data_IF_478289500943
#
_entry.id   IF_478289500943
#
_cell.length_a   1.000
_cell.length_b   1.000
_cell.length_c   1.000
_cell.angle_alpha   90.00
_cell.angle_beta   90.00
_cell.angle_gamma   90.00
#
_symmetry.space_group_name_H-M   'P 1'
#
loop_
_entity.id
_entity.type
_entity.pdbx_description
1 polymer ?
#
# COMPACT_ATOMS: atom_id res chain seq x y z
N UNK A 1 22.24 -27.37 -8.04
CA UNK A 1 20.61 -27.38 -7.06
C UNK A 1 20.15 -26.19 -6.73
N UNK A 2 20.55 -25.29 -6.42
CA UNK A 2 20.43 -24.03 -5.59
C UNK A 2 19.10 -23.42 -6.60
N UNK A 3 19.34 -23.24 -7.87
CA UNK A 3 18.92 -21.91 -8.93
C UNK A 3 17.82 -22.62 -8.94
N UNK A 4 17.19 -24.11 -9.02
CA UNK A 4 16.06 -24.83 -9.40
C UNK A 4 14.61 -23.91 -9.27
N UNK A 5 14.54 -23.77 -7.94
CA UNK A 5 13.47 -22.81 -7.53
C UNK A 5 13.08 -21.89 -8.46
N UNK A 6 14.20 -21.07 -8.41
CA UNK A 6 14.41 -19.92 -8.85
C UNK A 6 13.35 -20.12 -10.76
N UNK A 7 14.37 -21.18 -11.29
CA UNK A 7 13.78 -21.31 -12.77
C UNK A 7 12.19 -21.54 -12.54
N UNK A 8 12.09 -22.73 -11.81
CA UNK A 8 10.34 -23.01 -11.89
C UNK A 8 9.59 -21.77 -11.43
N UNK A 9 9.72 -20.97 -10.59
CA UNK A 9 9.19 -20.11 -10.34
C UNK A 9 9.03 -18.87 -11.31
N UNK A 10 10.01 -18.48 -11.91
CA UNK A 10 10.54 -18.12 -13.33
C UNK A 10 8.88 -18.46 -14.40
N UNK A 11 9.09 -19.59 -14.48
CA UNK A 11 8.37 -20.26 -15.30
C UNK A 11 6.82 -19.97 -14.96
N UNK A 12 6.68 -20.57 -13.62
CA UNK A 12 5.23 -19.85 -13.00
C UNK A 12 4.88 -19.01 -12.90
N UNK A 13 5.58 -17.72 -12.89
CA UNK A 13 5.89 -16.33 -13.17
C UNK A 13 4.65 -16.07 -14.57
N UNK A 14 5.63 -16.44 -15.34
CA UNK A 14 5.04 -16.40 -16.79
C UNK A 14 3.80 -17.17 -17.32
N UNK A 15 3.25 -18.07 -17.03
CA UNK A 15 2.26 -18.52 -16.68
C UNK A 15 1.07 -18.48 -15.86
N UNK A 16 1.66 -17.39 -14.90
CA UNK A 16 0.04 -17.01 -14.48
C UNK A 16 0.06 -15.46 -14.88
N UNK A 17 0.97 -14.95 -15.22
CA UNK A 17 0.79 -13.18 -15.46
C UNK A 17 0.50 -12.80 -16.99
N UNK A 18 1.07 -13.88 -18.15
CA UNK A 18 1.07 -13.48 -19.83
C UNK A 18 -0.51 -13.56 -20.52
N UNK A 19 -0.14 -12.41 -20.53
CA UNK A 19 -1.69 -11.68 -21.34
C UNK A 19 -3.17 -11.96 -20.38
N UNK A 20 -2.79 -11.77 -19.25
CA UNK A 20 -4.03 -12.10 -17.84
C UNK A 20 -3.90 -10.74 -17.20
N UNK A 21 -5.36 -10.40 -16.39
CA UNK A 21 -5.71 -9.58 -15.79
C UNK A 21 -4.89 -9.88 -14.48
N UNK A 22 -5.26 -9.04 -13.58
CA UNK A 22 -5.13 -9.38 -12.28
C UNK A 22 -5.88 -10.32 -11.39
N UNK A 23 -5.91 -10.97 -10.99
CA UNK A 23 -6.87 -12.24 -10.06
C UNK A 23 -6.32 -13.04 -9.02
N UNK A 24 -6.57 -14.13 -9.02
CA UNK A 24 -5.59 -15.76 -8.49
C UNK A 24 -4.41 -15.39 -8.86
N UNK A 25 -4.14 -15.01 -9.78
CA UNK A 25 -2.81 -15.43 -9.98
C UNK A 25 -2.00 -14.41 -9.10
N UNK A 26 -2.10 -13.58 -8.76
CA UNK A 26 -1.72 -12.46 -7.70
C UNK A 26 -1.61 -13.04 -6.61
N UNK A 27 -2.38 -13.83 -5.94
CA UNK A 27 -2.39 -14.58 -4.94
C UNK A 27 -1.20 -15.66 -4.91
N UNK A 28 -1.65 -16.22 -6.17
CA UNK A 28 -0.66 -17.96 -5.96
C UNK A 28 0.70 -16.77 -6.12
N UNK A 29 1.47 -15.78 -6.69
CA UNK A 29 2.52 -15.43 -6.44
C UNK A 29 2.75 -15.00 -6.15
N UNK A 30 2.13 -14.14 -4.88
CA UNK A 30 2.38 -13.83 -3.17
C UNK A 30 2.92 -15.05 -2.43
N UNK A 31 1.94 -16.54 -2.65
CA UNK A 31 2.26 -17.49 -2.09
C UNK A 31 3.72 -18.27 -2.72
N UNK A 32 4.15 -17.96 -3.57
CA UNK A 32 5.66 -18.42 -4.60
C UNK A 32 6.56 -17.47 -3.71
N UNK A 33 6.19 -16.10 -4.07
CA UNK A 33 7.41 -15.82 -3.26
C UNK A 33 7.74 -15.48 -1.92
N UNK A 34 6.78 -16.18 -0.76
CA UNK A 34 6.99 -16.31 0.39
C UNK A 34 7.61 -17.53 0.90
N UNK A 35 7.33 -18.55 -0.28
CA UNK A 35 8.54 -20.17 -0.22
C UNK A 35 9.66 -19.73 -1.09
N UNK A 36 9.96 -18.85 -1.54
CA UNK A 36 11.27 -18.32 -2.17
C UNK A 36 11.63 -17.86 -1.07
N UNK A 37 11.47 -16.54 -0.58
CA UNK A 37 11.89 -15.84 0.56
C UNK A 37 11.95 -16.92 1.69
N UNK A 38 11.49 -18.04 2.06
CA UNK A 38 11.40 -19.06 3.09
C UNK A 38 13.12 -19.80 2.73
N UNK A 39 13.07 -20.29 1.31
CA UNK A 39 13.36 -21.06 1.02
C UNK A 39 15.48 -20.63 1.43
N UNK A 40 15.21 -19.39 0.50
CA UNK A 40 16.85 -18.52 0.66
C UNK A 40 17.13 -18.27 1.94
N UNK A 41 15.94 -17.43 2.74
CA UNK A 41 16.40 -16.65 4.05
C UNK A 41 15.63 -16.96 5.15
N UNK A 42 16.07 -18.48 5.34
CA UNK A 42 15.79 -19.35 6.58
C UNK A 42 15.62 -18.36 7.84
N UNK A 43 17.18 -17.55 7.99
CA UNK A 43 17.28 -17.00 9.02
C UNK A 43 16.44 -15.57 9.60
N UNK A 44 15.79 -15.10 8.46
CA UNK A 44 15.35 -14.09 8.42
C UNK A 44 13.76 -14.28 8.90
N UNK A 45 13.00 -15.26 8.53
CA UNK A 45 11.87 -16.18 9.16
C UNK A 45 11.90 -16.79 10.50
N UNK A 46 12.78 -16.63 11.21
CA UNK A 46 13.11 -16.74 12.95
C UNK A 46 12.61 -15.77 13.26
N UNK A 47 12.40 -14.29 12.85
CA UNK A 47 12.37 -12.88 13.54
C UNK A 47 10.81 -12.71 13.47
N UNK A 48 10.08 -12.25 14.69
CA UNK A 48 8.62 -12.17 14.33
C UNK A 48 8.01 -11.21 14.00
N UNK A 49 8.82 -10.30 13.12
CA UNK A 49 8.42 -8.88 12.51
C UNK A 49 8.34 -9.38 11.15
N UNK A 50 9.48 -10.28 10.63
CA UNK A 50 9.65 -11.12 8.94
C UNK A 50 8.12 -11.81 8.87
N UNK A 51 8.21 -12.65 10.00
CA UNK A 51 6.28 -13.74 9.99
C UNK A 51 5.31 -13.02 9.73
N UNK A 52 5.25 -11.37 10.64
CA UNK A 52 4.17 -10.52 10.56
C UNK A 52 3.68 -10.07 8.84
N UNK A 53 4.86 -9.52 8.58
CA UNK A 53 5.03 -9.54 7.42
C UNK A 53 4.14 -9.84 6.42
N UNK A 54 4.84 -11.13 6.42
CA UNK A 54 4.57 -12.47 5.24
C UNK A 54 2.95 -12.76 5.60
N UNK A 55 2.69 -12.29 6.82
CA UNK A 55 1.04 -12.47 7.44
C UNK A 55 0.30 -11.46 6.71
N UNK A 56 1.02 -10.46 6.65
CA UNK A 56 0.23 -9.05 6.17
C UNK A 56 0.10 -9.29 4.63
N UNK A 57 0.97 -9.57 4.21
CA UNK A 57 1.44 -9.66 2.50
C UNK A 57 0.38 -10.73 1.96
N UNK A 58 0.39 -11.76 2.94
CA UNK A 58 -0.65 -12.85 2.37
C UNK A 58 -2.34 -12.65 2.70
N UNK A 59 -2.33 -11.91 3.34
CA UNK A 59 -3.78 -11.45 3.74
C UNK A 59 -4.37 -10.28 2.81
N UNK A 60 -2.96 -9.66 2.11
CA UNK A 60 -3.25 -8.78 1.35
C UNK A 60 -3.63 -9.03 -0.41
N UNK A 61 -2.80 -10.72 -0.17
CA UNK A 61 -3.17 -11.55 -1.47
C UNK A 61 -4.50 -12.16 -1.33
N UNK A 62 -5.01 -12.49 -0.85
CA UNK A 62 -6.24 -13.06 -0.38
C UNK A 62 -7.50 -11.69 -0.58
N UNK A 63 -7.25 -10.88 0.36
CA UNK A 63 -8.18 -9.56 -0.63
C UNK A 63 -8.43 -8.95 -2.02
N UNK A 64 -7.01 -9.26 -2.61
CA UNK A 64 -7.14 -9.23 -4.44
C UNK A 64 -8.02 -10.55 -4.54
N UNK A 65 -8.28 -11.38 -4.49
CA UNK A 65 -8.58 -12.83 -4.31
C UNK A 65 -10.35 -12.30 -4.91
N UNK A 66 -10.48 -11.99 -3.21
CA UNK A 66 -12.37 -11.58 -3.27
C UNK A 66 -12.74 -9.95 -3.37
N UNK A 67 -12.23 -9.68 -3.63
CA UNK A 67 -12.44 -8.01 -4.02
C UNK A 67 -11.93 -7.19 -5.10
N UNK A 68 -10.67 -8.07 -5.87
CA UNK A 68 -9.70 -7.29 -6.67
C UNK A 68 -9.91 -5.99 -7.26
N UNK A 69 -9.77 -5.05 -5.99
CA UNK A 69 -10.08 -3.61 -5.82
C UNK A 69 -8.39 -3.45 -6.57
N UNK A 70 -8.29 -1.81 -6.98
CA UNK A 70 -7.42 -1.08 -7.02
C UNK A 70 -6.66 -0.93 -5.70
N UNK A 71 -7.10 -0.39 -4.30
CA UNK A 71 -6.41 -0.88 -3.38
C UNK A 71 -6.14 -1.82 -2.83
N UNK A 72 -6.59 -3.04 -2.85
CA UNK A 72 -6.21 -4.10 -2.45
C UNK A 72 -5.27 -4.78 -3.05
N UNK A 73 -4.65 -4.41 -4.42
CA UNK A 73 -3.51 -4.37 -5.52
C UNK A 73 -2.22 -3.79 -4.81
N UNK A 74 -3.01 -2.12 -4.66
CA UNK A 74 -1.77 -1.36 -4.17
C UNK A 74 -1.25 -1.55 -2.79
N UNK A 75 -2.30 -2.18 -1.80
CA UNK A 75 -1.44 -2.55 -0.34
C UNK A 75 -0.79 -3.87 -0.56
N UNK A 76 -1.18 -4.97 -1.65
CA UNK A 76 -0.22 -6.08 -1.67
C UNK A 76 0.80 -5.69 -2.53
N UNK A 77 0.86 -4.85 -3.42
CA UNK A 77 2.25 -4.41 -3.47
C UNK A 77 2.87 -3.45 -2.76
N UNK A 78 2.63 -2.27 -1.73
CA UNK A 78 3.18 -2.32 -0.66
C UNK A 78 3.36 -3.57 0.35
N UNK A 79 2.86 -4.30 0.59
CA UNK A 79 3.36 -5.47 1.57
C UNK A 79 3.98 -6.01 0.79
N UNK A 80 4.59 -6.06 -0.20
CA UNK A 80 5.16 -6.81 -0.71
C UNK A 80 7.08 -6.46 -0.64
N UNK A 81 6.59 -4.86 -0.95
CA UNK A 81 8.19 -3.93 -0.94
C UNK A 81 8.74 -4.04 0.88
N UNK A 82 7.58 -3.93 1.53
CA UNK A 82 8.24 -4.15 2.67
C UNK A 82 8.35 -5.52 3.38
N UNK A 83 7.81 -6.43 3.14
CA UNK A 83 8.31 -7.98 3.50
C UNK A 83 9.94 -8.13 3.06
N UNK A 84 9.72 -7.55 1.45
CA UNK A 84 11.20 -7.86 0.84
C UNK A 84 12.71 -7.04 1.79
N UNK A 85 12.08 -5.66 1.99
CA UNK A 85 12.77 -4.60 2.45
C UNK A 85 13.38 -5.54 4.33
N UNK A 86 12.26 -6.15 4.51
CA UNK A 86 12.28 -6.57 6.17
C UNK A 86 13.18 -7.78 6.25
N UNK A 87 12.94 -8.58 5.22
CA UNK A 87 13.82 -9.56 4.87
C UNK A 87 15.00 -9.42 4.69
N UNK A 88 15.51 -8.36 4.18
CA UNK A 88 17.52 -7.83 4.20
C UNK A 88 17.42 -7.42 5.05
N UNK A 89 16.65 -6.29 6.13
CA UNK A 89 17.32 -6.11 7.43
C UNK A 89 16.27 -5.77 8.29
N UNK A 90 16.00 -6.61 8.72
CA UNK A 90 14.88 -7.20 10.18
C UNK A 90 14.50 -5.48 11.07
N UNK A 91 15.36 -5.55 11.41
CA UNK A 91 15.34 -3.92 12.77
C UNK A 91 15.33 -2.71 12.02
N UNK A 92 15.22 -2.37 10.64
CA UNK A 92 15.06 -1.47 9.90
C UNK A 92 13.34 -0.74 10.04
N UNK A 93 13.47 0.74 9.79
CA UNK A 93 12.14 0.52 9.82
C UNK A 93 11.31 1.02 8.77
N UNK A 94 10.30 0.69 9.02
CA UNK A 94 9.49 0.66 7.44
C UNK A 94 9.56 1.36 6.02
N UNK A 95 9.87 2.55 6.32
CA UNK A 95 10.16 3.21 5.35
C UNK A 95 11.47 2.82 4.39
N UNK A 96 12.64 2.06 5.50
CA UNK A 96 13.62 1.66 5.15
C UNK A 96 13.37 0.39 4.10
N UNK A 97 12.31 -0.51 5.07
CA UNK A 97 12.22 -1.61 4.17
C UNK A 97 11.55 -1.38 2.98
N UNK A 98 10.86 -0.41 2.70
CA UNK A 98 10.27 0.17 0.93
C UNK A 98 11.52 0.79 0.43
N UNK A 99 12.53 1.37 0.73
CA UNK A 99 13.51 1.72 -0.10
C UNK A 99 14.26 0.43 -0.58
N UNK A 100 15.12 -0.28 0.29
CA UNK A 100 15.95 -1.68 0.29
C UNK A 100 14.66 -2.69 -0.46
N UNK A 101 13.50 -3.23 -0.25
CA UNK A 101 12.54 -3.57 -1.14
C UNK A 101 12.72 -3.13 -2.45
N UNK A 102 12.07 -1.87 -2.82
CA UNK A 102 12.59 -1.39 -4.35
C UNK A 102 13.66 -1.55 -4.83
N UNK A 103 14.72 -1.23 -4.04
CA UNK A 103 16.25 -1.68 -4.92
C UNK A 103 16.47 -2.80 -4.99
N UNK A 104 15.90 -3.68 -4.15
CA UNK A 104 15.98 -5.15 -4.29
C UNK A 104 16.04 -5.24 -5.70
N UNK A 105 14.11 -5.08 -5.56
CA UNK A 105 13.05 -5.41 -6.82
C UNK A 105 13.71 -5.27 -8.13
N UNK A 106 14.84 -4.19 -8.03
CA UNK A 106 15.08 -3.38 -9.50
C UNK A 106 16.36 -4.17 -10.10
N UNK A 107 17.30 -3.70 -8.64
CA UNK A 107 18.73 -3.49 -8.81
C UNK A 107 19.73 -4.26 -8.09
N UNK A 108 19.13 -5.68 -7.34
CA UNK A 108 19.94 -6.44 -6.52
C UNK A 108 20.73 -7.08 -7.17
N UNK A 109 19.90 -7.94 -8.58
CA UNK A 109 21.29 -8.79 -9.14
C UNK A 109 22.75 -8.12 -9.46
N UNK A 110 22.25 -6.83 -9.83
CA UNK A 110 23.19 -5.81 -10.53
C UNK A 110 24.44 -5.12 -9.09
N UNK A 111 23.12 -4.60 -8.07
CA UNK A 111 24.50 -4.38 -7.08
C UNK A 111 25.63 -5.68 -6.49
N UNK A 112 25.10 -6.72 -6.40
CA UNK A 112 25.42 -8.31 -5.92
C UNK A 112 26.82 -8.31 -6.83
N UNK A 113 26.73 -8.28 -8.21
CA UNK A 113 27.45 -8.29 -9.47
C UNK A 113 29.14 -7.31 -9.24
N UNK A 114 28.48 -5.99 -9.35
CA UNK A 114 29.31 -5.18 -8.81
C UNK A 114 30.39 -4.89 -7.83
N UNK A 115 29.48 -4.95 -6.61
CA UNK A 115 30.28 -5.09 -5.18
C UNK A 115 30.74 -6.90 -4.74
N UNK A 116 30.51 -8.06 -5.87
CA UNK A 116 31.42 -8.58 -5.56
C UNK A 116 32.97 -8.36 -6.16
N UNK A 117 33.15 -7.45 -7.19
CA UNK A 117 34.12 -7.00 -7.80
C UNK A 117 35.16 -6.32 -6.77
N UNK A 118 34.72 -5.87 -5.38
CA UNK A 118 35.40 -5.06 -4.47
C UNK A 118 35.71 -5.98 -3.07
N UNK A 119 35.24 -7.02 -2.97
CA UNK A 119 35.48 -7.97 -1.46
C UNK A 119 36.29 -9.59 -2.42
N UNK A 120 37.54 -9.24 -2.27
CA UNK A 120 38.65 -10.73 -2.43
C UNK A 120 37.46 -11.79 -1.34
N UNK A 121 37.08 -12.40 -2.01
CA UNK A 121 36.77 -14.06 -1.34
C UNK A 121 36.84 -15.01 -2.90
N UNK A 122 37.90 -15.52 -2.88
CA UNK A 122 37.74 -16.95 -3.37
C UNK A 122 37.32 -18.07 -3.66
N UNK A 123 35.61 -17.72 -3.66
CA UNK A 123 35.00 -19.01 -3.74
C UNK A 123 35.39 -19.42 -4.84
N UNK A 124 35.67 -20.79 -5.15
CA UNK A 124 36.02 -21.40 -5.86
C UNK A 124 34.51 -21.54 -7.60
N UNK A 125 34.72 -21.04 -8.38
CA UNK A 125 34.58 -21.12 -9.31
C UNK A 125 33.65 -22.57 -9.92
N UNK A 126 32.99 -22.87 -8.88
CA UNK A 126 32.32 -24.06 -9.81
C UNK A 126 31.48 -23.45 -11.29
N UNK A 127 32.23 -23.19 -12.04
CA UNK A 127 31.51 -22.73 -13.58
C UNK A 127 30.48 -23.87 -13.53
N UNK A 128 29.12 -23.80 -13.09
CA UNK A 128 28.06 -24.46 -13.74
C UNK A 128 28.12 -24.43 -15.48
N UNK A 129 28.79 -25.63 -15.83
CA UNK A 129 29.24 -25.45 -17.19
C UNK A 129 27.73 -26.12 -17.76
N UNK A 130 27.01 -24.97 -18.46
CA UNK A 130 26.11 -24.84 -19.04
C UNK A 130 25.93 -26.05 -20.32
N UNK A 131 26.72 -25.84 -20.63
CA UNK A 131 27.26 -27.40 -22.01
C UNK A 131 26.62 -28.67 -21.34
N UNK A 132 27.26 -29.33 -20.12
CA UNK A 132 26.59 -30.17 -19.53
C UNK A 132 25.12 -30.16 -19.08
N UNK A 133 24.88 -29.02 -18.12
CA UNK A 133 23.48 -28.96 -17.81
C UNK A 133 22.35 -28.70 -18.92
N UNK A 134 22.77 -28.62 -20.32
CA UNK A 134 21.89 -28.68 -21.56
C UNK A 134 22.38 -29.85 -21.98
N UNK A 135 22.84 -30.42 -22.30
CA UNK A 135 23.18 -31.93 -22.47
C UNK A 135 22.28 -32.81 -21.22
N UNK A 136 22.56 -32.67 -19.89
CA UNK A 136 21.28 -33.43 -19.27
C UNK A 136 19.83 -33.60 -19.44
N UNK A 137 19.75 -31.89 -19.65
CA UNK A 137 18.11 -31.65 -20.53
C UNK A 137 17.74 -31.83 -21.62
N UNK A 138 18.47 -31.67 -22.63
CA UNK A 138 18.14 -31.35 -23.43
C UNK A 138 18.05 -32.90 -24.58
N UNK A 139 19.09 -33.63 -23.91
CA UNK A 139 19.30 -35.14 -24.69
C UNK A 139 18.42 -36.19 -24.30
N UNK A 140 17.82 -35.60 -23.38
CA UNK A 140 16.24 -37.11 -22.33
C UNK A 140 15.52 -36.09 -23.18
N UNK A 141 15.22 -35.04 -23.36
CA UNK A 141 14.15 -33.94 -23.80
C UNK A 141 13.91 -34.46 -25.44
N UNK A 142 15.03 -34.51 -26.10
CA UNK A 142 15.15 -34.94 -27.11
C UNK A 142 14.45 -36.31 -27.66
N UNK A 143 15.10 -37.31 -26.85
CA UNK A 143 14.44 -38.74 -26.97
C UNK A 143 13.23 -38.62 -26.49
N UNK A 144 12.78 -38.55 -25.43
CA UNK A 144 11.31 -38.10 -24.94
C UNK A 144 10.55 -37.52 -26.33
N UNK A 145 10.52 -36.78 -26.76
CA UNK A 145 10.07 -35.86 -28.20
C UNK A 145 9.96 -36.68 -28.97
N UNK A 146 11.26 -38.08 -29.44
CA UNK A 146 10.82 -38.70 -30.78
C UNK A 146 9.95 -40.18 -29.88
N UNK A 147 10.04 -40.84 -29.05
CA UNK A 147 9.10 -41.32 -28.12
C UNK A 147 7.53 -41.31 -28.21
N UNK A 148 7.43 -40.20 -27.90
CA UNK A 148 6.32 -39.07 -27.95
C UNK A 148 5.58 -39.43 -29.53
N UNK A 149 6.74 -38.90 -30.65
CA UNK A 149 6.07 -39.04 -31.76
C UNK A 149 5.80 -40.25 -32.08
N UNK A 150 7.18 -41.73 -31.77
CA UNK A 150 6.64 -42.51 -32.34
C UNK A 150 5.47 -43.28 -31.76
N UNK A 151 5.18 -42.87 -30.29
CA UNK A 151 3.77 -43.59 -29.98
C UNK A 151 2.86 -43.14 -30.03
N UNK A 152 2.76 -41.67 -30.66
CA UNK A 152 1.60 -40.90 -31.22
C UNK A 152 1.23 -41.24 -32.63
N UNK A 153 2.44 -41.99 -33.45
CA UNK A 153 1.90 -42.82 -35.23
C UNK A 153 1.20 -44.16 -34.39
N UNK A 154 1.30 -45.01 -32.96
CA UNK A 154 1.29 -46.20 -32.96
C UNK A 154 -0.09 -46.39 -32.41
N UNK A 155 -0.73 -45.40 -31.38
CA UNK A 155 -1.91 -45.35 -30.71
C UNK A 155 -2.69 -44.31 -31.38
N UNK A 156 -4.07 -44.40 -31.68
CA UNK A 156 -5.08 -43.19 -31.79
C UNK A 156 -5.41 -42.99 -30.84
N UNK A 157 -5.60 -43.37 -29.89
CA UNK A 157 -5.70 -42.75 -28.56
C UNK A 157 -5.20 -41.99 -27.52
N UNK A 158 -3.40 -42.39 -27.80
CA UNK A 158 -2.17 -41.68 -27.51
C UNK A 158 -2.39 -40.19 -27.96
N UNK A 159 -2.31 -40.42 -29.70
CA UNK A 159 -2.60 -39.36 -30.80
C UNK A 159 -3.77 -38.40 -30.57
N UNK A 160 -4.75 -39.29 -30.36
CA UNK A 160 -5.79 -37.69 -29.82
C UNK A 160 -5.44 -37.18 -28.24
N UNK A 161 -4.79 -37.76 -27.48
CA UNK A 161 -4.65 -37.19 -26.00
C UNK A 161 -3.07 -35.75 -26.63
N UNK A 162 -2.47 -35.95 -27.14
CA UNK A 162 -1.11 -35.35 -27.57
C UNK A 162 -1.32 -34.18 -28.00
N UNK A 163 -2.57 -34.26 -29.15
CA UNK A 163 -3.14 -32.93 -29.75
C UNK A 163 -4.19 -32.42 -29.33
N UNK A 164 -4.43 -32.70 -28.15
CA UNK A 164 -4.88 -31.86 -27.54
C UNK A 164 -3.99 -30.85 -26.32
N UNK A 165 -2.47 -31.05 -26.42
CA UNK A 165 -1.80 -30.62 -25.76
C UNK A 165 -1.80 -29.21 -26.60
N UNK A 166 -2.01 -28.30 -26.43
CA UNK A 166 -1.34 -26.50 -26.84
C UNK A 166 -0.28 -26.30 -26.51
N UNK A 167 1.05 -25.78 -27.28
CA UNK A 167 1.78 -25.12 -26.76
C UNK A 167 1.89 -23.76 -27.82
N UNK A 168 1.24 -23.56 -28.60
CA UNK A 168 0.94 -22.18 -29.13
C UNK A 168 1.06 -20.90 -28.25
N UNK A 169 0.86 -20.86 -26.84
CA UNK A 169 1.28 -19.68 -26.04
C UNK A 169 2.55 -19.54 -25.77
N UNK A 170 3.50 -20.31 -25.87
CA UNK A 170 4.81 -20.26 -25.71
C UNK A 170 5.54 -19.45 -26.88
N UNK A 171 5.26 -18.22 -26.87
CA UNK A 171 5.97 -17.32 -28.22
C UNK A 171 7.26 -16.21 -27.17
N UNK A 172 7.90 -15.63 -28.32
CA UNK A 172 9.18 -14.67 -27.54
C UNK A 172 8.99 -13.60 -26.11
N UNK A 173 7.50 -13.14 -26.57
CA UNK A 173 6.60 -12.70 -25.44
C UNK A 173 6.76 -12.92 -24.06
N UNK A 174 6.34 -14.56 -24.20
CA UNK A 174 6.63 -15.38 -22.84
C UNK A 174 7.55 -15.70 -22.73
N UNK A 175 8.79 -16.27 -23.23
CA UNK A 175 9.92 -16.40 -22.96
C UNK A 175 10.63 -15.07 -22.24
N UNK A 176 10.51 -14.16 -23.09
CA UNK A 176 10.72 -12.63 -22.31
C UNK A 176 10.16 -12.77 -20.93
N UNK A 177 8.97 -13.03 -20.52
CA UNK A 177 8.22 -12.83 -19.50
C UNK A 177 9.07 -13.76 -18.50
N UNK A 178 9.35 -14.58 -18.98
CA UNK A 178 10.18 -15.98 -17.83
C UNK A 178 11.49 -15.31 -17.81
N UNK A 179 12.54 -14.97 -18.38
CA UNK A 179 13.49 -14.11 -18.24
C UNK A 179 13.42 -13.30 -17.33
N UNK A 180 12.47 -12.18 -17.56
CA UNK A 180 12.14 -11.26 -16.16
C UNK A 180 11.43 -11.69 -14.85
N UNK A 181 10.59 -13.04 -15.30
CA UNK A 181 10.33 -13.55 -13.80
C UNK A 181 11.61 -14.16 -13.06
N UNK A 182 12.45 -15.04 -13.97
CA UNK A 182 13.83 -15.25 -13.36
C UNK A 182 15.04 -14.54 -12.58
N UNK A 183 14.46 -12.74 -13.54
CA UNK A 183 15.28 -11.65 -12.75
C UNK A 183 14.68 -11.25 -11.84
N UNK A 184 13.42 -11.11 -11.57
CA UNK A 184 13.03 -10.50 -10.32
C UNK A 184 13.14 -11.65 -9.16
N UNK A 185 12.95 -13.13 -9.27
CA UNK A 185 13.01 -13.74 -8.28
C UNK A 185 14.67 -14.25 -7.62
N UNK A 186 15.21 -13.87 -8.93
CA UNK A 186 16.85 -13.99 -8.25
C UNK A 186 17.10 -12.74 -7.67
N UNK A 187 16.63 -11.44 -7.84
CA UNK A 187 16.54 -10.31 -6.93
C UNK A 187 15.91 -10.39 -5.71
N UNK A 188 14.86 -11.08 -5.43
CA UNK A 188 13.77 -11.45 -4.06
C UNK A 188 14.55 -12.02 -3.54
N UNK A 189 14.98 -13.57 -4.23
CA UNK A 189 15.76 -14.19 -3.31
C UNK A 189 17.34 -13.86 -2.43
N UNK A 190 17.62 -12.82 -2.35
CA UNK A 190 18.94 -12.66 -1.57
C UNK A 190 18.71 -11.04 -1.98
N UNK A 191 17.72 -10.54 -0.94
CA UNK A 191 17.85 -9.35 -1.18
C UNK A 191 18.63 -8.44 -0.77
N UNK A 192 18.92 -6.70 -0.94
CA UNK A 192 20.15 -6.36 -0.90
C UNK A 192 19.63 -5.13 -0.15
N UNK A 193 20.80 -4.55 0.76
CA UNK A 193 20.30 -3.34 1.62
C UNK A 193 20.72 -2.38 0.78
N UNK A 194 20.36 -1.15 0.81
CA UNK A 194 20.69 0.76 0.55
C UNK A 194 21.55 1.37 1.43
N UNK A 195 22.70 0.87 1.08
CA UNK A 195 23.78 1.89 2.14
C UNK A 195 24.11 3.23 1.56
N UNK A 196 24.26 4.54 1.70
CA UNK A 196 24.67 4.63 3.75
C UNK A 196 22.95 4.34 4.24
N UNK A 197 21.98 4.62 3.60
CA UNK A 197 20.43 4.54 3.85
C UNK A 197 20.07 3.55 5.35
N UNK A 198 20.31 2.33 5.44
CA UNK A 198 20.05 1.23 6.33
C UNK A 198 20.89 1.78 7.35
N UNK A 199 22.29 1.97 7.38
CA UNK A 199 23.20 1.87 8.44
C UNK A 199 22.69 3.47 9.12
N UNK A 200 22.52 4.38 8.34
CA UNK A 200 21.95 5.44 9.35
C UNK A 200 21.24 5.05 9.85
N UNK A 201 20.11 4.62 9.13
CA UNK A 201 18.53 4.61 10.43
C UNK A 201 18.90 3.28 11.69
N UNK A 202 19.64 2.41 11.38
CA UNK A 202 20.07 1.39 12.25
C UNK A 202 20.97 2.50 13.91
N UNK A 203 21.78 2.88 13.52
CA UNK A 203 21.95 3.86 13.90
C UNK A 203 21.82 5.05 15.11
N UNK A 204 20.88 5.41 14.11
CA UNK A 204 20.11 6.98 14.49
C UNK A 204 18.93 6.24 15.67
N UNK A 205 19.30 6.42 16.81
CA UNK A 205 18.33 6.63 17.79
C UNK A 205 17.06 7.59 17.90
N UNK A 206 16.02 7.54 18.98
CA UNK A 206 14.59 8.49 18.40
C UNK A 206 14.87 9.33 19.64
N UNK A 207 15.87 9.81 20.28
CA UNK A 207 15.80 10.44 21.27
C UNK A 207 16.31 11.59 20.94
N UNK A 208 16.45 12.84 20.82
CA UNK A 208 17.48 14.04 20.65
C UNK A 208 18.84 14.11 22.00
N UNK A 209 19.62 14.31 20.88
CA UNK A 209 21.08 14.29 22.05
C UNK A 209 21.25 15.76 22.22
N UNK A 210 21.71 16.53 23.42
CA UNK A 210 22.31 17.71 22.93
C UNK A 210 23.48 18.11 22.66
N UNK A 211 23.75 18.80 21.46
CA UNK A 211 24.54 19.62 20.86
C UNK A 211 26.05 20.21 22.33
N UNK A 212 27.04 19.96 22.18
CA UNK A 212 28.07 20.24 22.99
C UNK A 212 27.77 22.22 23.21
N UNK A 213 27.91 22.72 21.91
CA UNK A 213 27.89 23.98 22.43
C UNK A 213 26.46 25.08 22.09
N UNK A 214 25.84 25.23 23.62
CA UNK A 214 24.76 25.72 23.69
C UNK A 214 25.15 27.30 23.52
N UNK A 215 24.95 28.36 22.65
CA UNK A 215 25.41 29.61 22.08
C UNK A 215 23.54 30.11 22.86
N UNK A 216 23.54 30.62 24.10
CA UNK A 216 22.26 30.44 25.18
C UNK A 216 21.64 31.91 24.50
N UNK A 217 22.54 32.71 23.95
CA UNK A 217 21.97 34.21 23.92
C UNK A 217 21.06 33.44 22.25
N UNK A 218 21.20 33.14 21.72
CA UNK A 218 20.70 32.17 20.12
C UNK A 218 19.11 31.68 20.86
N UNK A 219 19.82 30.95 21.81
CA UNK A 219 18.19 29.98 22.18
C UNK A 219 17.51 31.02 22.46
N UNK A 220 17.59 31.74 23.42
CA UNK A 220 17.17 32.93 24.07
C UNK A 220 15.89 33.52 23.10
N UNK A 221 16.75 34.23 22.01
CA UNK A 221 16.05 34.69 20.72
C UNK A 221 15.09 34.37 20.06
N UNK A 222 16.06 32.54 20.19
CA UNK A 222 14.63 31.91 18.96
C UNK A 222 14.06 31.24 19.78
N UNK A 223 13.80 31.13 21.36
CA UNK A 223 12.64 31.25 22.40
C UNK A 223 11.48 32.12 22.09
N UNK A 224 12.09 33.29 22.08
CA UNK A 224 11.25 34.44 22.28
C UNK A 224 10.55 34.34 20.81
N UNK A 225 11.36 34.30 19.81
CA UNK A 225 10.66 34.34 19.01
C UNK A 225 9.22 33.53 18.60
N UNK A 226 9.84 31.72 18.86
CA UNK A 226 8.79 31.07 18.80
C UNK A 226 7.81 31.23 19.46
N UNK A 227 8.03 31.80 20.83
CA UNK A 227 7.04 31.96 21.78
C UNK A 227 5.94 33.14 21.20
N UNK A 228 6.30 34.19 20.64
CA UNK A 228 5.14 35.21 20.06
C UNK A 228 4.89 34.38 18.87
N UNK A 229 5.35 33.64 17.79
CA UNK A 229 4.69 33.37 17.08
C UNK A 229 4.16 32.37 16.97
N UNK A 230 4.14 31.45 18.45
CA UNK A 230 2.91 30.09 18.65
C UNK A 230 2.18 30.98 19.15
N UNK A 231 2.08 32.42 20.06
CA UNK A 231 0.62 32.82 20.65
C UNK A 231 0.12 33.46 19.60
N UNK A 232 0.79 34.34 18.71
CA UNK A 232 -0.53 35.16 17.49
C UNK A 232 -1.21 33.83 17.09
N UNK A 233 -0.79 32.56 16.26
CA UNK A 233 -1.13 31.40 15.69
C UNK A 233 -2.31 31.13 17.08
N UNK A 234 -2.21 30.71 17.71
CA UNK A 234 -2.76 30.37 18.86
C UNK A 234 -4.31 31.52 18.94
N UNK A 235 -3.81 32.31 18.97
CA UNK A 235 -5.19 33.53 18.91
C UNK A 235 -5.77 33.36 17.44
N UNK A 236 -5.11 33.26 16.14
CA UNK A 236 -5.89 33.12 15.16
C UNK A 236 -6.84 31.52 15.41
N UNK A 237 -6.33 30.88 15.37
CA UNK A 237 -6.91 29.40 15.10
C UNK A 237 -8.07 29.46 16.27
N UNK A 238 -8.09 29.91 17.67
CA UNK A 238 -9.29 30.75 18.21
C UNK A 238 -9.89 31.30 17.59
N UNK A 239 -9.96 32.17 16.99
CA UNK A 239 -10.40 33.10 15.94
C UNK A 239 -11.56 32.65 15.07
N UNK A 240 -10.74 31.60 14.66
CA UNK A 240 -10.94 31.12 13.48
C UNK A 240 -12.47 29.82 13.73
N UNK A 241 -11.53 28.93 14.53
CA UNK A 241 -12.89 28.32 15.20
C UNK A 241 -13.74 28.79 15.92
N UNK A 242 -13.74 29.66 16.61
CA UNK A 242 -15.22 30.26 16.74
C UNK A 242 -16.06 30.48 15.62
N UNK A 243 -15.17 31.29 14.83
CA UNK A 243 -16.05 31.86 13.44
C UNK A 243 -16.88 30.52 12.60
N UNK A 244 -16.04 29.53 12.46
CA UNK A 244 -16.20 28.59 12.11
C UNK A 244 -17.34 27.86 12.48
N UNK A 245 -17.33 26.93 13.79
CA UNK A 245 -18.40 27.04 14.78
C UNK A 245 -20.09 27.93 14.74
N UNK A 246 -19.47 28.98 15.26
CA UNK A 246 -20.91 29.68 14.67
C UNK A 246 -21.47 29.62 13.49
N UNK A 247 -20.51 30.10 12.21
CA UNK A 247 -21.36 29.29 11.13
C UNK A 247 -21.66 28.27 11.02
N UNK A 248 -21.47 27.33 11.22
CA UNK A 248 -22.43 25.69 11.49
C UNK A 248 -23.33 25.91 12.13
N UNK A 249 -23.27 26.53 13.43
CA UNK A 249 -24.62 26.60 13.64
C UNK A 249 -25.81 27.45 13.34
N UNK A 250 -25.11 28.52 12.81
CA UNK A 250 -26.53 29.51 11.90
C UNK A 250 -26.57 29.04 10.49
N UNK A 251 -26.16 27.85 10.00
CA UNK A 251 -26.44 27.58 8.70
C UNK A 251 -27.67 26.83 8.48
N UNK A 252 -28.73 27.35 8.00
CA UNK A 252 -29.89 26.69 7.86
C UNK A 252 -30.19 26.39 6.40
N UNK A 253 -29.04 26.46 4.97
CA UNK A 253 -28.96 26.60 4.31
C UNK A 253 -28.52 25.63 3.36
N UNK A 254 -29.04 24.24 3.22
CA UNK A 254 -28.59 22.97 2.57
C UNK A 254 -28.45 22.66 1.33
N UNK A 255 -28.50 23.68 0.56
CA UNK A 255 -28.55 23.11 -1.17
C UNK A 255 -26.94 23.05 -1.49
N UNK A 256 -27.46 22.11 -2.28
CA UNK A 256 -26.08 20.98 -2.42
C UNK A 256 -25.26 21.30 -3.59
N UNK A 257 -24.68 22.31 -4.52
CA UNK A 257 -23.87 22.68 -5.22
C UNK A 257 -23.26 24.05 -4.44
N UNK A 258 -23.57 24.68 -3.38
CA UNK A 258 -22.83 25.97 -2.88
C UNK A 258 -22.28 25.45 -1.35
N UNK A 259 -22.90 24.12 -1.04
CA UNK A 259 -22.43 23.20 0.33
C UNK A 259 -21.04 22.93 -0.41
N UNK A 260 -21.29 21.94 -1.68
CA UNK A 260 -20.14 21.36 -2.04
C UNK A 260 -18.96 21.72 -2.52
N UNK A 261 -18.99 23.18 -3.21
CA UNK A 261 -17.44 23.76 -3.47
C UNK A 261 -17.34 24.34 -2.48
N UNK A 262 -18.14 24.86 -0.84
CA UNK A 262 -17.35 25.82 -0.15
C UNK A 262 -16.65 24.46 1.16
N UNK A 263 -17.28 23.37 0.87
CA UNK A 263 -16.71 22.44 1.86
C UNK A 263 -15.24 21.58 1.28
N UNK A 264 -15.29 21.42 -0.11
CA UNK A 264 -13.75 21.12 -0.67
C UNK A 264 -13.01 22.35 -0.65
N UNK A 265 -13.28 23.34 -0.81
CA UNK A 265 -12.18 24.30 -0.77
C UNK A 265 -11.81 24.60 0.78
N UNK A 266 -12.40 24.46 1.61
CA UNK A 266 -12.24 24.97 3.17
C UNK A 266 -11.89 23.38 3.52
N UNK A 267 -12.30 22.19 3.42
CA UNK A 267 -10.97 21.39 3.73
C UNK A 267 -9.69 20.78 3.58
N UNK A 268 -9.69 21.32 2.62
CA UNK A 268 -7.87 21.42 1.62
C UNK A 268 -7.24 22.26 2.20
N UNK A 269 -7.71 23.95 2.38
CA UNK A 269 -7.07 24.82 3.37
C UNK A 269 -6.75 24.72 4.38
N UNK A 270 -7.49 23.93 5.49
CA UNK A 270 -7.48 23.11 6.98
C UNK A 270 -6.41 22.17 6.64
N UNK A 271 -6.78 21.42 5.88
CA UNK A 271 -5.98 20.28 5.48
C UNK A 271 -4.14 20.50 5.26
N UNK A 272 -4.19 21.75 4.67
CA UNK A 272 -2.67 22.11 4.37
C UNK A 272 -2.42 22.69 5.29
N UNK A 273 -3.28 23.89 6.67
CA UNK A 273 -2.82 24.88 7.46
C UNK A 273 -2.18 23.80 8.65
N UNK A 274 -2.77 22.50 8.83
CA UNK A 274 -2.43 21.60 9.56
C UNK A 274 -0.75 21.08 9.43
N UNK A 275 -0.70 20.59 8.43
CA UNK A 275 0.47 20.10 7.72
C UNK A 275 1.84 21.35 8.21
N UNK A 276 1.32 23.00 7.69
CA UNK A 276 2.30 23.96 8.18
C UNK A 276 2.16 24.04 9.52
N UNK A 277 1.64 23.61 10.44
CA UNK A 277 1.86 23.25 11.95
C UNK A 277 2.39 22.73 12.43
N UNK A 278 2.77 21.52 12.30
CA UNK A 278 3.24 20.22 12.23
C UNK A 278 4.60 20.91 12.00
N UNK A 279 5.20 21.31 10.86
CA UNK A 279 6.02 21.66 10.21
C UNK A 279 6.88 22.90 10.92
N UNK A 280 5.91 23.80 11.62
CA UNK A 280 6.49 25.17 12.85
C UNK A 280 7.00 24.36 14.02
N UNK A 281 6.06 23.22 14.68
CA UNK A 281 6.34 22.56 15.75
C UNK A 281 8.04 21.84 15.22
N UNK A 282 7.80 21.13 14.42
CA UNK A 282 9.45 20.47 13.90
C UNK A 282 10.61 21.37 13.80
N UNK A 283 10.16 22.37 13.08
CA UNK A 283 10.99 23.58 13.19
C UNK A 283 11.76 24.07 14.49
N UNK A 284 10.89 24.39 15.56
CA UNK A 284 11.40 25.05 17.23
C UNK A 284 12.02 23.85 18.02
N UNK A 285 11.29 22.60 18.01
CA UNK A 285 11.83 21.63 18.59
C UNK A 285 12.44 20.90 18.04
N UNK A 286 13.79 21.17 16.70
CA UNK A 286 14.53 19.95 16.06
C UNK A 286 15.97 20.21 16.79
N UNK A 287 16.44 20.96 18.24
CA UNK A 287 17.32 20.68 18.99
C UNK A 287 17.48 20.94 19.60
N UNK A 288 18.45 22.05 20.35
CA UNK A 288 18.91 22.08 21.23
C UNK A 288 17.96 23.44 22.37
N UNK A 289 16.59 24.02 21.85
CA UNK A 289 15.77 24.33 22.09
C UNK A 289 14.74 23.68 23.08
N UNK A 290 14.64 22.18 23.25
CA UNK A 290 14.15 21.18 23.64
C UNK A 290 15.01 21.06 25.42
N UNK A 291 16.20 21.56 25.35
CA UNK A 291 16.86 21.30 26.51
C UNK A 291 17.27 22.96 27.40
N UNK A 292 16.60 23.96 26.73
CA UNK A 292 16.42 25.45 27.29
C UNK A 292 15.77 25.40 28.58
N UNK A 293 16.41 25.57 29.79
CA UNK A 293 15.44 25.74 30.68
C UNK A 293 14.31 26.55 30.98
N UNK A 294 14.43 27.82 30.40
CA UNK A 294 12.72 28.48 30.03
C UNK A 294 12.55 28.84 28.92
N UNK A 295 12.48 27.19 28.10
CA UNK A 295 11.57 26.96 27.45
C UNK A 295 10.15 26.34 28.02
N UNK A 296 9.36 26.23 28.91
CA UNK A 296 8.17 25.72 29.56
C UNK A 296 7.23 26.81 29.14
N UNK A 297 7.07 27.92 28.95
CA UNK A 297 6.00 28.40 28.36
C UNK A 297 6.08 28.22 26.74
N UNK A 298 7.02 28.21 26.10
CA UNK A 298 6.75 28.05 24.87
C UNK A 298 6.23 26.70 24.18
N UNK A 299 7.06 25.62 25.40
CA UNK A 299 5.83 24.48 25.29
C UNK A 299 4.73 24.20 25.95
N UNK A 300 4.25 24.99 27.07
CA UNK A 300 2.98 25.10 26.92
C UNK A 300 1.70 25.32 25.96
N UNK A 301 2.25 27.20 25.21
CA UNK A 301 1.50 27.45 24.04
C UNK A 301 1.43 26.23 22.80
N UNK A 302 2.34 25.68 22.66
CA UNK A 302 2.90 24.80 21.52
C UNK A 302 1.44 23.33 22.07
N UNK A 303 1.70 22.88 23.03
CA UNK A 303 0.14 22.12 23.63
C UNK A 303 -1.11 23.06 23.82
N UNK A 304 -1.37 24.01 23.86
CA UNK A 304 -2.26 24.54 23.91
C UNK A 304 -2.62 24.84 21.46
N UNK A 305 -1.64 24.85 21.21
CA UNK A 305 -1.64 24.57 19.80
C UNK A 305 -2.01 23.58 19.09
N UNK A 306 -1.49 22.44 19.36
CA UNK A 306 -2.04 21.13 19.05
C UNK A 306 -3.32 20.69 19.51
N UNK A 307 -3.39 20.94 20.96
CA UNK A 307 -5.19 21.09 21.00
C UNK A 307 -5.79 21.47 20.32
N UNK A 308 -5.83 22.76 19.78
CA UNK A 308 -7.09 23.87 19.11
C UNK A 308 -6.85 23.42 17.47
N UNK A 309 -5.79 22.61 17.09
CA UNK A 309 -5.62 22.02 16.08
C UNK A 309 -6.08 20.71 16.03
N UNK A 310 -6.33 19.72 17.05
CA UNK A 310 -7.62 18.54 17.29
C UNK A 310 -8.77 18.72 16.97
N UNK A 311 -9.28 20.09 17.38
CA UNK A 311 -10.85 20.56 18.09
C UNK A 311 -10.70 21.18 16.07
N UNK A 312 -9.97 21.72 15.57
CA UNK A 312 -10.09 22.13 14.06
C UNK A 312 -10.67 20.59 13.50
N UNK A 313 -9.35 19.67 13.72
CA UNK A 313 -10.26 18.11 12.98
C UNK A 313 -11.38 18.09 13.38
N UNK A 314 -11.68 18.07 14.33
CA UNK A 314 -12.77 17.37 14.83
C UNK A 314 -14.03 17.88 14.22
N UNK A 315 -13.95 19.66 13.98
CA UNK A 315 -14.74 20.25 13.08
C UNK A 315 -15.04 19.82 12.27
N UNK A 316 -14.03 19.31 11.04
CA UNK A 316 -13.77 18.88 9.64
C UNK A 316 -14.78 17.74 9.89
N UNK A 317 -14.27 16.44 10.80
CA UNK A 317 -15.12 15.48 11.20
C UNK A 317 -16.66 16.02 10.77
N UNK A 318 -16.77 16.51 11.86
CA UNK A 318 -18.47 16.56 11.88
C UNK A 318 -19.48 17.05 10.77
N UNK A 319 -18.04 18.18 9.30
CA UNK A 319 -19.18 18.81 8.38
C UNK A 319 -18.63 17.27 7.97
N UNK A 320 -17.53 17.38 7.35
CA UNK A 320 -17.84 15.88 6.33
C UNK A 320 -19.00 14.40 6.44
N UNK A 321 -19.17 14.07 8.17
CA UNK A 321 -20.19 13.61 8.45
C UNK A 321 -21.25 13.96 8.25
N UNK A 322 -21.87 15.55 8.55
CA UNK A 322 -23.38 16.36 7.57
C UNK A 322 -23.55 15.63 6.22
N UNK A 323 -21.98 15.97 5.71
CA UNK A 323 -22.34 16.30 3.86
C UNK A 323 -22.42 14.40 3.27
N UNK A 324 -21.89 13.75 4.23
CA UNK A 324 -22.09 11.99 4.18
C UNK A 324 -23.28 11.89 4.75
N UNK A 325 -24.11 12.20 5.74
CA UNK A 325 -25.58 11.82 5.50
C UNK A 325 -26.83 12.81 4.94
N UNK A 326 -26.33 13.65 4.04
CA UNK A 326 -26.91 14.36 2.89
C UNK A 326 -26.93 13.13 1.80
N UNK A 327 -25.62 13.35 1.29
CA UNK A 327 -25.10 13.42 0.28
C UNK A 327 -24.46 11.53 0.03
N UNK A 328 -24.77 10.58 1.19
CA UNK A 328 -23.97 9.23 0.87
C UNK A 328 -22.44 9.53 0.99
N UNK A 329 -21.84 8.42 0.88
CA UNK A 329 -20.61 8.24 0.57
C UNK A 329 -20.09 8.24 -0.74
N UNK A 330 -18.65 8.47 -0.68
CA UNK A 330 -18.23 8.56 -2.32
C UNK A 330 -16.68 8.42 -1.43
N UNK A 331 -15.66 7.93 -2.35
CA UNK A 331 -14.56 7.41 -2.04
C UNK A 331 -13.87 8.89 -1.59
N UNK A 332 -13.73 9.81 -2.29
CA UNK A 332 -13.37 11.43 -1.56
C UNK A 332 -13.74 11.65 -0.06
N UNK A 333 -14.37 11.40 -0.07
CA UNK A 333 -15.09 11.53 1.78
C UNK A 333 -14.66 10.65 2.70
N UNK A 334 -14.93 9.18 2.07
CA UNK A 334 -13.63 8.48 2.96
C UNK A 334 -12.26 8.39 2.85
N UNK A 335 -11.75 8.80 2.21
CA UNK A 335 -10.50 9.34 1.77
C UNK A 335 -10.30 10.19 2.89
N UNK A 336 -10.54 11.83 2.63
CA UNK A 336 -10.76 12.59 4.24
C UNK A 336 -10.80 11.94 5.56
N UNK A 337 -11.37 11.43 5.91
CA UNK A 337 -11.65 10.54 7.10
C UNK A 337 -10.45 9.60 7.29
N UNK A 338 -10.05 8.80 6.43
CA UNK A 338 -8.67 8.40 6.65
C UNK A 338 -7.57 9.38 7.12
N UNK A 339 -7.64 10.56 6.33
CA UNK A 339 -6.30 11.25 6.30
C UNK A 339 -6.80 12.23 7.86
N UNK A 340 -7.87 12.30 8.04
CA UNK A 340 -8.44 13.22 9.22
C UNK A 340 -7.89 12.44 10.85
N UNK A 341 -7.91 10.73 10.11
CA UNK A 341 -7.57 9.85 11.37
C UNK A 341 -5.90 9.75 11.34
N UNK A 342 -5.30 10.12 10.26
CA UNK A 342 -4.00 10.46 10.15
C UNK A 342 -3.07 11.50 10.79
N UNK A 343 -4.14 12.24 10.58
CA UNK A 343 -3.60 13.57 10.90
C UNK A 343 -3.58 13.84 12.36
N UNK A 344 -4.82 13.42 13.56
CA UNK A 344 -4.83 13.31 14.75
C UNK A 344 -3.79 12.46 14.94
N UNK A 345 -3.13 10.93 14.48
CA UNK A 345 -2.12 10.67 15.44
C UNK A 345 -1.35 11.22 15.15
N UNK A 346 -1.05 12.10 13.50
CA UNK A 346 0.46 12.58 13.51
C UNK A 346 0.80 13.98 15.00
N UNK A 347 -0.65 14.89 15.12
CA UNK A 347 -0.48 16.05 15.90
C UNK A 347 -0.25 14.97 17.68
N UNK A 348 -0.87 13.73 17.97
CA UNK A 348 -0.49 12.93 18.97
C UNK A 348 0.93 12.85 19.65
N UNK A 349 1.25 11.99 18.12
CA UNK A 349 2.94 11.82 17.76
C UNK A 349 3.85 13.01 18.10
N UNK A 350 3.79 14.22 17.65
CA UNK A 350 4.19 15.55 17.10
C UNK A 350 3.93 16.13 18.74
N UNK A 351 2.92 15.74 19.73
CA UNK A 351 2.73 16.70 21.10
C UNK A 351 3.89 15.29 21.90
N UNK A 352 3.66 13.84 21.82
CA UNK A 352 4.85 13.24 22.31
C UNK A 352 6.14 13.60 22.13
N UNK A 353 6.78 14.08 20.86
CA UNK A 353 8.04 14.41 20.55
C UNK A 353 8.27 15.43 21.39
N UNK A 354 7.44 16.19 21.41
CA UNK A 354 8.04 17.26 22.67
C UNK A 354 8.07 17.25 23.76
N UNK A 355 7.30 16.46 24.24
CA UNK A 355 7.12 16.11 26.00
C UNK A 355 8.30 15.29 26.02
N UNK A 356 8.83 13.83 25.44
CA UNK A 356 9.78 12.99 25.62
C UNK A 356 10.65 13.09 24.92
N UNK A 357 11.59 14.91 24.11
CA UNK A 357 12.52 15.28 23.45
C UNK A 357 12.94 14.20 22.56
N UNK A 358 12.04 13.53 21.72
CA UNK A 358 12.40 12.72 20.69
C UNK A 358 12.50 13.31 19.47
N UNK A 359 13.61 12.52 18.75
CA UNK A 359 13.90 13.76 17.35
C UNK A 359 12.87 13.32 16.05
N UNK A 360 13.71 14.12 14.74
CA UNK A 360 12.46 13.85 13.64
C UNK A 360 12.72 12.32 13.20
N UNK A 361 13.32 11.39 13.00
CA UNK A 361 13.41 10.19 12.98
C UNK A 361 12.12 9.22 13.85
N UNK A 362 12.16 9.33 14.96
CA UNK A 362 10.74 9.16 15.62
C UNK A 362 9.52 9.32 15.00
N UNK A 363 9.40 10.71 15.13
CA UNK A 363 8.02 10.73 14.43
C UNK A 363 7.86 10.56 12.65
N UNK A 364 9.04 10.56 12.43
CA UNK A 364 8.61 9.78 10.64
C UNK A 364 8.32 8.39 10.36
N UNK A 365 9.30 7.53 11.64
CA UNK A 365 9.09 5.87 11.87
C UNK A 365 7.70 5.35 12.59
N UNK A 366 7.26 6.45 13.36
CA UNK A 366 5.75 5.85 13.84
C UNK A 366 4.65 6.57 12.91
N UNK A 367 4.56 7.64 12.17
CA UNK A 367 3.62 7.76 11.32
C UNK A 367 3.93 7.07 9.91
N UNK A 368 4.50 6.53 9.82
CA UNK A 368 4.47 5.58 8.30
C UNK A 368 4.53 4.42 8.75
N UNK A 369 4.70 3.91 10.26
CA UNK A 369 4.31 2.34 10.09
C UNK A 369 2.74 2.82 10.76
N UNK A 370 1.85 4.10 11.11
CA UNK A 370 0.71 4.02 11.62
C UNK A 370 0.16 4.41 10.09
N UNK A 371 0.57 5.16 8.72
CA UNK A 371 -0.07 5.26 7.46
C UNK A 371 0.07 3.73 6.74
N UNK A 372 1.13 2.98 7.39
CA UNK A 372 0.68 1.91 6.55
C UNK A 372 0.30 0.40 6.91
N UNK A 373 -0.08 0.74 8.34
CA UNK A 373 -1.44 0.02 8.90
C UNK A 373 -2.49 0.02 9.09
N UNK A 374 -3.16 1.32 8.77
CA UNK A 374 -4.45 1.69 8.54
C UNK A 374 -4.27 1.16 6.73
N UNK A 375 -3.27 1.39 6.10
CA UNK A 375 -3.48 0.86 4.63
C UNK A 375 -3.84 -0.38 4.36
N UNK A 376 -2.98 -1.63 4.95
CA UNK A 376 -3.37 -2.66 5.09
C UNK A 376 -4.70 -2.62 6.26
N UNK A 377 -5.31 -2.71 7.08
CA UNK A 377 -6.22 -2.96 7.40
C UNK A 377 -7.53 -2.02 6.51
N UNK A 378 -7.40 -1.15 5.58
CA UNK A 378 -8.49 -0.44 4.69
C UNK A 378 -8.79 -1.57 3.23
N UNK A 379 -7.46 -1.59 3.18
CA UNK A 379 -7.79 -3.06 2.33
C UNK A 379 -8.44 -4.45 1.87
N UNK A 380 -8.39 -4.67 3.19
CA UNK A 380 -9.48 -5.80 3.89
C UNK A 380 -10.90 -5.20 3.90
N UNK A 381 -10.94 -4.10 3.43
CA UNK A 381 -13.01 -3.83 3.48
C UNK A 381 -13.09 -3.32 1.76
N UNK A 382 -14.49 -4.30 1.49
CA UNK A 382 -15.19 -3.64 0.39
C UNK A 382 -15.54 -2.71 0.26
N UNK A 383 -15.20 -1.58 -0.15
CA UNK A 383 -15.29 -0.06 0.32
C UNK A 383 -16.90 0.03 -1.32
N UNK A 384 -16.64 -0.09 -1.75
CA UNK A 384 -17.83 -0.03 -3.18
C UNK A 384 -19.20 -1.12 -2.68
N UNK A 385 -18.69 -2.30 -2.06
CA UNK A 385 -20.23 -2.46 -1.60
C UNK A 385 -20.98 -1.88 -0.51
N UNK A 386 -19.54 -1.24 0.41
CA UNK A 386 -20.07 -0.37 1.44
C UNK A 386 -20.68 1.08 1.61
N UNK A 387 -20.15 1.78 0.22
CA UNK A 387 -20.46 2.90 -0.02
C UNK A 387 -21.94 2.88 -0.60
N UNK A 388 -22.10 1.20 -1.71
CA UNK A 388 -23.58 1.27 -2.08
C UNK A 388 -24.90 0.73 -1.17
N UNK A 389 -24.25 0.14 0.10
CA UNK A 389 -25.46 -0.68 0.68
C UNK A 389 -25.86 0.99 1.72
N UNK A 390 -24.86 1.64 2.36
CA UNK A 390 -25.00 2.77 3.01
C UNK A 390 -25.65 4.24 2.21
N UNK A 391 -25.50 3.75 0.87
CA UNK A 391 -26.29 5.40 -0.18
C UNK A 391 -27.46 4.90 -0.16
N UNK A 392 -27.73 3.56 -0.51
CA UNK A 392 -29.09 2.83 -0.82
C UNK A 392 -30.02 3.02 0.51
N UNK A 393 -29.51 2.80 1.34
CA UNK A 393 -30.60 2.56 2.70
C UNK A 393 -30.56 3.92 3.96
N UNK A 394 -29.96 5.04 3.12
CA UNK A 394 -29.49 6.06 4.66
C UNK A 394 -29.31 7.49 4.10
N UNK A 395 -29.26 7.16 2.66
CA UNK A 395 -28.51 8.77 2.12
C UNK A 395 -29.95 9.34 1.54
N UNK A 396 -29.97 10.95 1.90
CA UNK A 396 -31.04 11.49 1.15
C UNK A 396 -31.18 11.73 -0.06
N UNK A 397 -30.08 12.32 -0.52
CA UNK A 397 -30.14 12.76 -1.88
C UNK A 397 -28.64 11.42 -2.23
N UNK A 398 -28.74 10.70 -2.47
CA UNK A 398 -27.54 10.23 -3.52
C UNK A 398 -27.53 10.33 -5.10
N UNK A 399 -26.58 10.50 -5.54
CA UNK A 399 -26.08 10.07 -6.93
C UNK A 399 -26.08 8.75 -7.47
N UNK A 400 -26.80 8.20 -7.81
CA UNK A 400 -27.17 7.01 -8.30
C UNK A 400 -26.24 6.25 -9.23
N UNK A 401 -26.03 7.57 -10.63
CA UNK A 401 -25.04 7.22 -11.56
C UNK A 401 -23.78 7.06 -11.00
N UNK A 402 -22.61 7.91 -9.48
CA UNK A 402 -21.75 7.67 -9.42
C UNK A 402 -21.94 6.10 -8.59
N UNK A 403 -22.97 5.25 -8.08
CA UNK A 403 -23.16 3.67 -7.67
C UNK A 403 -22.95 2.64 -9.16
N UNK A 404 -23.16 3.30 -10.48
CA UNK A 404 -22.98 2.41 -11.57
C UNK A 404 -21.82 2.62 -11.76
N UNK A 405 -20.83 3.71 -11.54
CA UNK A 405 -19.91 4.20 -11.62
C UNK A 405 -18.72 3.40 -10.93
N UNK A 406 -18.82 3.28 -9.96
CA UNK A 406 -18.20 1.99 -8.93
C UNK A 406 -17.57 0.97 -9.51
N UNK A 407 -16.38 0.54 -8.85
CA UNK A 407 -16.10 -0.99 -9.86
C UNK A 407 -17.12 -2.23 -10.18
N UNK A 408 -16.81 -2.99 -10.22
CA UNK A 408 -17.77 -4.01 -10.47
C UNK A 408 -17.85 -4.96 -8.87
N UNK A 409 -17.34 -4.55 -7.63
CA UNK A 409 -17.52 -5.10 -6.30
C UNK A 409 -18.69 -4.69 -5.63
N UNK A 410 -19.58 -3.45 -6.56
CA UNK A 410 -20.85 -3.68 -5.62
C UNK A 410 -22.07 -4.00 -6.95
N UNK A 411 -21.82 -4.92 -7.59
CA UNK A 411 -23.06 -5.33 -8.95
C UNK A 411 -23.69 -6.33 -8.35
N UNK A 412 -23.10 -7.64 -7.74
CA UNK A 412 -24.15 -8.40 -7.62
C UNK A 412 -25.45 -7.85 -6.53
N UNK A 413 -24.66 -6.71 -5.52
CA UNK A 413 -24.89 -6.09 -4.54
C UNK A 413 -26.42 -5.25 -5.03
N UNK A 414 -25.82 -4.31 -6.13
CA UNK A 414 -26.91 -3.13 -7.04
C UNK A 414 -28.08 -4.02 -7.79
N UNK A 415 -27.83 -5.45 -7.97
CA UNK A 415 -28.57 -6.31 -8.87
C UNK A 415 -29.81 -7.10 -7.97
N UNK A 416 -29.39 -7.54 -6.97
CA UNK A 416 -30.46 -7.71 -5.88
C UNK A 416 -30.98 -6.44 -5.22
N UNK A 417 -30.15 -5.61 -5.23
CA UNK A 417 -31.49 -4.42 -4.62
C UNK A 417 -32.87 -3.84 -5.75
N UNK A 418 -32.18 -3.49 -7.03
CA UNK A 418 -32.58 -3.45 -7.76
C UNK A 418 -34.01 -4.41 -8.36
N UNK A 419 -33.98 -5.85 -7.99
CA UNK A 419 -34.81 -6.73 -7.71
C UNK A 419 -35.80 -6.79 -6.94
N UNK A 420 -35.46 -5.97 -5.48
CA UNK A 420 -36.19 -6.17 -4.38
C UNK A 420 -36.74 -4.39 -4.02
N UNK A 421 -36.72 -3.57 -5.18
CA UNK A 421 -37.17 -2.22 -4.34
C UNK A 421 -37.41 -1.93 -6.01
N UNK A 422 -38.38 -0.71 -5.88
CA UNK A 422 -39.02 -0.60 -7.17
C UNK A 422 -37.98 1.07 -7.40
N UNK A 423 -37.47 0.83 -8.36
CA UNK A 423 -36.39 1.62 -9.11
C UNK A 423 -37.35 1.87 -10.43
N UNK A 424 -36.83 3.49 -11.26
CA UNK A 424 -37.39 3.70 -12.33
C UNK A 424 -36.64 2.92 -13.24
N UNK A 425 -37.14 2.57 -14.41
CA UNK A 425 -36.50 1.96 -15.66
C UNK A 425 -35.70 1.97 -16.27
N UNK A 426 -35.03 3.78 -16.36
CA UNK A 426 -33.61 3.57 -16.46
C UNK A 426 -32.43 3.18 -15.37
N UNK A 427 -32.95 3.40 -14.35
CA UNK A 427 -31.99 2.97 -13.49
C UNK A 427 -32.11 1.51 -13.19
N UNK A 428 -32.92 0.79 -13.43
CA UNK A 428 -33.17 -0.54 -13.28
C UNK A 428 -32.00 -1.11 -14.97
N UNK A 429 -32.53 -0.51 -16.02
CA UNK A 429 -31.77 -0.92 -17.40
C UNK A 429 -30.32 -0.20 -17.18
N UNK A 430 -29.74 0.54 -16.12
CA UNK A 430 -28.28 0.89 -15.96
C UNK A 430 -27.39 -0.63 -14.86
N UNK A 431 -28.40 -0.55 -13.90
CA UNK A 431 -27.83 -1.80 -13.46
C UNK A 431 -27.91 -3.34 -14.35
N UNK A 432 -29.00 -3.19 -14.80
CA UNK A 432 -29.16 -4.37 -16.03
C UNK A 432 -27.68 -4.95 -16.93
N UNK A 433 -27.22 -3.28 -17.21
CA UNK A 433 -26.75 -3.08 -17.87
C UNK A 433 -24.92 -3.33 -17.60
N UNK A 434 -24.74 -3.13 -16.62
CA UNK A 434 -23.55 -3.02 -15.72
C UNK A 434 -23.70 -4.87 -15.13
N UNK A 435 -24.28 -4.78 -15.02
CA UNK A 435 -25.07 -6.97 -14.41
C UNK A 435 -24.02 -7.83 -15.75
N UNK A 436 -24.78 -7.27 -16.34
CA UNK A 436 -24.73 -8.02 -17.67
C UNK A 436 -22.95 -7.98 -18.34
N UNK A 437 -22.54 -6.71 -18.45
CA UNK A 437 -21.11 -6.19 -18.42
C UNK A 437 -20.17 -7.15 -17.42
N UNK A 438 -20.27 -7.16 -16.26
CA UNK A 438 -19.99 -8.19 -15.36
C UNK A 438 -19.61 -9.41 -15.47
N UNK A 439 -21.12 -9.95 -16.07
CA UNK A 439 -21.32 -11.36 -15.76
C UNK A 439 -20.31 -12.10 -17.57
N UNK A 440 -20.45 -11.12 -18.18
CA UNK A 440 -19.70 -11.53 -19.35
C UNK A 440 -18.06 -11.60 -19.17
N UNK A 441 -17.74 -10.61 -18.73
CA UNK A 441 -15.95 -10.60 -17.98
C UNK A 441 -15.94 -11.98 -16.75
N UNK A 442 -16.85 -12.30 -16.45
CA UNK A 442 -16.65 -13.07 -15.34
C UNK A 442 -16.77 -14.50 -16.08
N UNK A 443 -17.49 -14.45 -17.29
CA UNK A 443 -17.16 -15.75 -18.20
C UNK A 443 -16.30 -15.94 -18.55
N UNK A 444 -15.91 -14.95 -19.15
CA UNK A 444 -14.68 -14.67 -20.28
C UNK A 444 -13.51 -15.39 -19.49
N UNK A 445 -13.09 -14.84 -18.21
CA UNK A 445 -12.10 -14.94 -17.01
C UNK A 445 -11.61 -16.43 -17.43
N UNK A 446 -10.25 -16.30 -17.64
CA UNK A 446 -9.09 -18.02 -17.46
C UNK A 446 -9.04 -18.10 -15.51
N UNK A 447 -8.64 -18.89 -15.67
CA UNK A 447 -8.49 -19.63 -14.22
C UNK A 447 -7.21 -18.97 -13.76
N UNK A 448 -6.17 -18.10 -14.15
CA UNK A 448 -5.64 -17.54 -13.84
C UNK A 448 -6.42 -15.80 -12.80
N UNK A 449 -7.19 -15.56 -13.80
CA UNK A 449 -7.88 -14.18 -13.35
C UNK A 449 -9.36 -14.92 -12.52
N UNK A 450 -9.63 -15.85 -12.15
CA UNK A 450 -10.96 -16.30 -11.47
C UNK A 450 -10.46 -15.35 -10.08
N UNK A 451 -11.61 -14.32 -9.87
CA UNK A 451 -11.44 -14.03 -8.48
C UNK A 451 -13.22 -14.62 -7.60
N UNK A 452 -13.27 -14.58 -6.41
CA UNK A 452 -14.73 -14.79 -5.79
C UNK A 452 -16.02 -14.90 -6.29
N UNK A 453 -15.79 -13.16 -6.78
CA UNK A 453 -16.65 -13.42 -7.55
C UNK A 453 -17.47 -14.43 -8.65
N UNK A 454 -16.17 -15.05 -9.32
CA UNK A 454 -16.19 -16.34 -10.64
C UNK A 454 -17.28 -17.27 -10.03
N UNK A 455 -17.07 -17.72 -8.61
CA UNK A 455 -17.85 -18.88 -7.61
C UNK A 455 -19.36 -18.70 -7.81
N UNK A 456 -19.71 -17.22 -7.67
CA UNK A 456 -21.31 -16.71 -7.92
C UNK A 456 -21.97 -17.44 -9.17
N UNK A 457 -21.37 -17.35 -9.77
CA UNK A 457 -22.01 -18.06 -11.69
C UNK A 457 -22.27 -18.84 -12.02
N UNK A 458 -21.54 -19.83 -11.04
CA UNK A 458 -21.57 -21.18 -11.32
C UNK A 458 -22.87 -21.74 -10.94
#
# INVERSE_FOLDING_TARGET
MKNIPLIISAILFSTLFYKQDTGLNLSIFSFITIIILIIYNKLAFKQKSTIVFSLIYLITAITVFVYNSNLSIISNTVAFFTLIGNVCEQNSSIYINWINGLYSFIAGFFHRKLNVTNKDEKISKQELDYLHLAKIIGIPLIVIIVFISLYKNGNPIFSNLISKIDFSFINLQWILLSVLGYYLFSNISKPVEVDPATSYDLSTGNILTKKRELIIENLKKENQFGLILIVLLNVLIAFFLITDITYLISTTDFRAPTFSNQVHSGINALIASIVIAIIIILYFFRGNLNFYKANKNLKTVTYTWIALNIMLVINIVIKDCQYIYYFGFTYKRIGVLIYLLLTIIGLFTTAIKVKHIKNFWYLFRINTLTAFTILMISSTINWDSYITHYNLNYAKSMDFKYLIDLSNNNTFFLKNYAEKNDLSNERKADVEKKYQNYLSKLKDNKWQEVQYDNFKIQ
#
